data_IF_677736152957
#
_entry.id   IF_677736152957
#
_cell.length_a   1.000
_cell.length_b   1.000
_cell.length_c   1.000
_cell.angle_alpha   90.00
_cell.angle_beta   90.00
_cell.angle_gamma   90.00
#
_symmetry.space_group_name_H-M   'P 1'
#
loop_
_entity.id
_entity.type
_entity.pdbx_description
1 polymer ?
#
# COMPACT_ATOMS: atom_id res chain seq x y z
N UNK A 1 -31.74 6.86 15.92
CA UNK A 1 -30.98 5.94 16.24
C UNK A 1 -30.15 5.85 15.26
N UNK A 2 -29.88 6.92 14.48
CA UNK A 2 -28.85 7.08 13.27
C UNK A 2 -27.71 8.57 13.62
N UNK A 3 -27.70 8.69 14.25
CA UNK A 3 -26.99 10.21 15.09
C UNK A 3 -25.64 9.34 15.46
N UNK A 4 -25.02 8.81 15.38
CA UNK A 4 -24.01 8.65 15.93
C UNK A 4 -22.57 8.17 15.30
N UNK A 5 -22.65 7.86 13.79
CA UNK A 5 -21.36 7.53 13.27
C UNK A 5 -20.57 8.96 13.17
N UNK A 6 -19.32 8.69 13.58
CA UNK A 6 -17.85 9.62 13.65
C UNK A 6 -18.24 9.95 12.07
N UNK A 7 -17.16 11.27 12.55
CA UNK A 7 -17.29 12.13 10.55
C UNK A 7 -16.15 11.04 10.11
N UNK A 8 -16.26 11.42 8.53
CA UNK A 8 -15.39 10.00 7.95
C UNK A 8 -14.52 11.50 7.17
N UNK A 9 -13.36 11.17 7.24
CA UNK A 9 -12.85 12.26 6.45
C UNK A 9 -11.75 11.48 5.33
N UNK A 10 -11.91 11.25 3.92
CA UNK A 10 -11.13 11.30 2.67
C UNK A 10 -9.85 12.28 1.92
N UNK A 11 -8.86 11.16 2.16
CA UNK A 11 -7.72 11.99 1.96
C UNK A 11 -7.02 11.25 0.56
N UNK A 12 -6.78 12.40 -0.78
CA UNK A 12 -5.72 11.66 -1.71
C UNK A 12 -4.34 12.05 -1.30
N UNK A 13 -3.09 10.71 -1.29
CA UNK A 13 -1.48 11.59 -0.41
C UNK A 13 -1.21 11.03 -2.04
N UNK A 14 -0.59 12.54 -2.62
CA UNK A 14 -0.12 11.68 -4.02
C UNK A 14 1.59 11.48 -3.49
N UNK A 15 2.16 10.74 -4.04
CA UNK A 15 3.39 9.87 -3.79
C UNK A 15 4.11 9.91 -5.35
N UNK A 16 5.84 10.83 -5.07
CA UNK A 16 6.40 11.04 -6.16
C UNK A 16 7.13 9.98 -5.90
N UNK A 17 6.83 9.43 -7.70
CA UNK A 17 8.15 8.21 -7.88
C UNK A 17 9.37 8.16 -7.41
N UNK A 18 10.13 7.23 -7.05
CA UNK A 18 11.26 7.11 -7.14
C UNK A 18 11.90 6.83 -8.24
N UNK A 19 13.31 7.36 -8.09
CA UNK A 19 14.10 7.40 -9.19
C UNK A 19 14.40 5.72 -10.17
N UNK A 20 13.93 4.89 -8.94
CA UNK A 20 13.88 3.47 -9.54
C UNK A 20 13.18 2.87 -10.15
N UNK A 21 11.95 3.71 -9.99
CA UNK A 21 10.19 3.37 -10.50
C UNK A 21 10.31 3.83 -11.75
N UNK A 22 10.72 5.23 -11.81
CA UNK A 22 10.98 6.18 -13.16
C UNK A 22 11.54 5.59 -13.79
N UNK A 23 12.37 4.64 -13.53
CA UNK A 23 13.92 3.95 -14.88
C UNK A 23 12.55 2.90 -15.27
N UNK A 24 12.25 1.84 -14.11
CA UNK A 24 11.95 0.85 -14.35
C UNK A 24 10.03 1.07 -15.60
N UNK A 25 9.83 1.61 -14.99
CA UNK A 25 8.21 2.36 -15.93
C UNK A 25 8.73 2.85 -16.87
N UNK A 26 9.91 3.86 -17.32
CA UNK A 26 10.71 3.71 -18.46
C UNK A 26 11.27 2.56 -19.35
N UNK A 27 11.48 1.35 -19.21
CA UNK A 27 11.69 0.74 -19.65
C UNK A 27 10.20 -0.06 -20.10
N UNK A 28 9.66 -0.14 -19.12
CA UNK A 28 8.27 -0.37 -19.75
C UNK A 28 7.98 -0.12 -21.25
N UNK A 29 7.99 1.14 -21.15
CA UNK A 29 7.09 2.39 -22.07
C UNK A 29 7.82 1.54 -23.75
N UNK A 30 9.50 1.75 -23.03
CA UNK A 30 10.54 1.41 -24.32
C UNK A 30 10.43 0.16 -24.97
N UNK A 31 9.90 -1.28 -24.08
CA UNK A 31 9.60 -2.44 -24.83
C UNK A 31 8.36 -2.45 -25.34
N UNK A 32 7.68 -1.05 -25.07
CA UNK A 32 6.13 -0.93 -25.65
C UNK A 32 5.95 -0.67 -27.17
N UNK A 33 7.26 0.20 -26.91
CA UNK A 33 7.52 1.18 -28.61
C UNK A 33 8.48 0.36 -29.65
N UNK A 34 9.41 -0.93 -28.82
CA UNK A 34 10.44 -1.07 -29.97
C UNK A 34 9.27 -2.96 -30.79
N UNK A 35 8.17 -3.11 -30.08
CA UNK A 35 7.06 -4.35 -30.83
C UNK A 35 5.90 -3.84 -31.49
N UNK A 36 6.91 -3.37 -32.52
CA UNK A 36 5.52 -3.46 -33.76
C UNK A 36 4.27 -4.10 -34.14
N UNK A 37 3.38 -3.19 -34.23
CA UNK A 37 1.86 -4.04 -34.43
C UNK A 37 1.32 -5.69 -33.73
N UNK A 38 1.60 -5.47 -32.69
CA UNK A 38 1.47 -7.19 -31.96
C UNK A 38 0.58 -6.93 -31.05
N UNK A 39 -0.60 -7.33 -30.90
CA UNK A 39 -1.69 -8.02 -30.08
C UNK A 39 -1.96 -7.17 -29.15
N UNK A 40 -3.11 -6.81 -28.32
CA UNK A 40 -3.76 -6.61 -26.90
C UNK A 40 -3.37 -6.88 -25.69
N UNK A 41 -2.44 -8.60 -25.80
CA UNK A 41 -2.06 -9.21 -24.84
C UNK A 41 -0.79 -8.61 -24.43
N UNK A 42 -0.08 -7.91 -24.93
CA UNK A 42 1.57 -7.09 -24.69
C UNK A 42 1.20 -5.94 -23.76
N UNK A 43 -0.25 -5.27 -24.77
CA UNK A 43 -0.24 -4.16 -23.68
C UNK A 43 -0.70 -4.26 -22.02
N UNK A 44 -1.81 -5.55 -21.98
CA UNK A 44 -2.53 -6.06 -20.87
C UNK A 44 -1.20 -6.05 -19.63
N UNK A 45 -0.26 -6.99 -20.47
CA UNK A 45 0.82 -7.41 -19.19
C UNK A 45 1.98 -5.92 -19.26
N UNK A 46 1.97 -5.12 -19.57
CA UNK A 46 2.62 -3.88 -19.44
C UNK A 46 1.65 -2.82 -18.34
N UNK A 47 0.50 -2.66 -18.92
CA UNK A 47 -0.12 -2.02 -17.76
C UNK A 47 0.14 -2.59 -16.45
N UNK A 48 -0.56 -4.51 -16.29
CA UNK A 48 -0.06 -4.64 -14.88
C UNK A 48 1.33 -4.59 -14.66
N UNK A 49 2.36 -4.57 -15.36
CA UNK A 49 3.69 -4.39 -14.68
C UNK A 49 3.88 -2.68 -14.08
N UNK A 50 3.41 -1.63 -15.16
CA UNK A 50 3.34 -0.28 -14.67
C UNK A 50 3.08 -0.28 -13.08
N UNK A 51 1.80 -0.98 -13.37
CA UNK A 51 0.79 -1.13 -11.95
C UNK A 51 1.51 -2.08 -10.81
N UNK A 52 2.31 -2.94 -10.54
CA UNK A 52 3.28 -3.40 -10.22
C UNK A 52 4.44 -2.74 -9.73
N UNK A 53 4.92 -1.71 -10.61
CA UNK A 53 5.97 -1.02 -10.27
C UNK A 53 5.35 0.19 -9.19
N UNK A 54 4.53 1.10 -9.76
CA UNK A 54 3.42 2.13 -9.12
C UNK A 54 3.55 1.18 -7.56
N UNK A 55 3.17 -0.10 -7.75
CA UNK A 55 2.47 -0.49 -6.12
C UNK A 55 3.85 -0.40 -5.07
N UNK A 56 4.99 -1.43 -5.81
CA UNK A 56 6.27 -1.49 -5.44
C UNK A 56 6.94 -2.37 -6.70
N UNK A 57 8.47 -1.62 -6.67
CA UNK A 57 9.51 -2.23 -7.73
C UNK A 57 9.80 -3.55 -7.66
N UNK A 58 9.86 -4.20 -6.10
CA UNK A 58 9.93 -5.41 -6.18
C UNK A 58 8.86 -6.16 -7.15
N UNK A 59 7.46 -6.00 -6.68
CA UNK A 59 6.55 -6.71 -7.82
C UNK A 59 6.65 -6.95 -9.39
N UNK A 60 7.51 -6.30 -9.90
CA UNK A 60 8.04 -5.76 -11.27
C UNK A 60 8.87 -6.96 -11.38
N UNK A 61 8.85 -7.82 -12.51
CA UNK A 61 9.48 -8.48 -13.02
C UNK A 61 11.09 -8.27 -13.58
N UNK A 62 11.11 -7.09 -13.82
CA UNK A 62 11.99 -5.92 -14.14
C UNK A 62 13.18 -5.87 -13.05
N UNK A 63 12.30 -5.86 -12.12
CA UNK A 63 13.37 -5.50 -10.49
C UNK A 63 14.08 -6.78 -10.71
N UNK A 64 15.88 -6.62 -10.35
CA UNK A 64 16.85 -7.85 -10.29
C UNK A 64 17.48 -7.28 -8.62
N UNK A 65 17.88 -8.30 -7.98
CA UNK A 65 18.37 -7.77 -7.00
C UNK A 65 19.92 -7.09 -6.79
N UNK A 66 20.64 -7.76 -7.40
CA UNK A 66 22.19 -7.40 -8.42
C UNK A 66 22.03 -5.74 -8.22
N UNK A 67 21.42 -4.94 -8.48
CA UNK A 67 20.74 -3.67 -8.25
C UNK A 67 20.99 -2.76 -7.11
N UNK A 68 20.73 -4.05 -5.65
CA UNK A 68 21.01 -3.33 -4.74
C UNK A 68 22.23 -3.47 -3.81
N UNK A 69 23.46 -3.48 -4.89
CA UNK A 69 24.87 -3.64 -4.89
C UNK A 69 25.27 -2.43 -5.40
N UNK A 70 24.73 -2.08 -6.23
CA UNK A 70 24.95 -0.77 -6.84
C UNK A 70 24.37 0.54 -6.70
N UNK A 71 23.81 0.35 -5.84
CA UNK A 71 22.54 1.74 -4.90
C UNK A 71 23.53 2.08 -3.39
N UNK A 72 24.01 3.57 -3.85
CA UNK A 72 25.02 3.82 -2.67
C UNK A 72 23.87 3.64 -1.33
N UNK A 73 25.02 2.98 -0.27
CA UNK A 73 24.44 2.53 0.95
C UNK A 73 23.55 4.45 1.61
N UNK A 74 22.48 3.91 2.14
CA UNK A 74 21.81 4.83 2.69
C UNK A 74 21.18 4.26 4.20
N UNK A 75 20.97 5.37 5.22
CA UNK A 75 20.39 4.59 6.56
C UNK A 75 18.78 4.38 6.21
N UNK A 76 18.14 4.69 5.05
CA UNK A 76 16.93 4.01 4.94
C UNK A 76 17.33 2.68 3.80
N UNK A 77 16.23 1.44 4.66
CA UNK A 77 16.60 -0.09 3.53
C UNK A 77 16.25 0.28 2.31
N UNK A 78 16.44 -0.34 1.35
CA UNK A 78 16.52 -0.33 0.02
C UNK A 78 14.72 -0.53 -0.55
N UNK A 79 14.21 -1.47 0.22
CA UNK A 79 12.24 -1.56 -0.07
C UNK A 79 12.02 -0.25 0.23
N UNK A 80 12.22 0.57 1.37
CA UNK A 80 11.86 1.85 1.80
C UNK A 80 12.26 2.70 0.23
N UNK A 81 13.43 3.03 0.47
CA UNK A 81 13.96 3.90 -0.49
C UNK A 81 13.42 3.70 -2.50
N UNK A 82 13.10 2.73 -2.53
CA UNK A 82 12.76 2.50 -3.82
C UNK A 82 11.55 2.55 -4.24
N UNK A 83 10.64 3.00 -3.17
CA UNK A 83 9.39 3.07 -3.55
C UNK A 83 8.47 4.21 -2.67
N UNK A 84 8.34 5.45 -3.81
CA UNK A 84 7.79 6.40 -3.23
C UNK A 84 6.38 6.34 -2.19
N UNK A 85 5.72 5.69 -2.71
CA UNK A 85 4.49 4.92 -1.61
C UNK A 85 4.75 4.70 0.08
N UNK A 86 5.81 3.85 -0.39
CA UNK A 86 6.34 3.17 0.71
C UNK A 86 6.88 3.83 1.64
N UNK A 87 7.81 4.86 1.31
CA UNK A 87 8.55 5.93 1.81
C UNK A 87 7.41 6.79 2.54
N UNK A 88 6.71 7.19 1.88
CA UNK A 88 5.24 8.25 2.34
C UNK A 88 4.84 7.65 3.38
N UNK A 89 4.29 6.37 3.42
CA UNK A 89 3.94 5.59 4.17
C UNK A 89 4.52 5.02 5.42
N UNK A 90 5.94 5.04 5.35
CA UNK A 90 7.09 5.29 6.55
C UNK A 90 7.00 6.49 7.29
N UNK A 91 6.34 7.73 6.83
CA UNK A 91 6.42 9.10 7.26
C UNK A 91 5.25 9.31 8.27
N UNK A 92 4.32 8.46 7.46
CA UNK A 92 3.01 8.48 7.74
C UNK A 92 2.66 7.45 9.36
N UNK A 93 3.01 6.41 9.57
CA UNK A 93 2.61 5.18 10.28
C UNK A 93 3.12 5.76 11.97
N UNK A 94 4.63 6.07 11.95
CA UNK A 94 5.21 6.43 12.99
C UNK A 94 4.15 7.47 14.05
N UNK A 95 3.61 8.84 13.23
CA UNK A 95 2.36 9.62 13.46
C UNK A 95 1.46 8.76 14.21
N UNK A 96 0.90 8.29 13.02
CA UNK A 96 -0.50 7.66 13.05
C UNK A 96 -0.38 6.65 14.52
N UNK A 97 0.88 5.79 14.89
CA UNK A 97 1.02 5.00 15.95
C UNK A 97 1.54 5.77 17.31
N UNK A 98 1.37 7.05 17.40
CA UNK A 98 2.11 8.05 18.28
C UNK A 98 0.86 8.70 18.79
N UNK A 99 -0.03 8.52 17.83
CA UNK A 99 -1.24 8.93 18.16
C UNK A 99 -2.85 8.10 18.61
N UNK A 100 -2.21 6.86 19.03
CA UNK A 100 -2.46 5.39 18.92
C UNK A 100 -3.92 5.88 17.87
N UNK A 101 -3.88 5.60 17.04
CA UNK A 101 -4.81 4.71 16.12
C UNK A 101 -4.08 3.73 15.14
N UNK A 102 -5.18 2.65 14.48
CA UNK A 102 -4.95 1.51 14.46
C UNK A 102 -5.28 1.57 12.40
N UNK A 103 -4.09 0.97 11.91
CA UNK A 103 -4.38 0.98 10.65
C UNK A 103 -4.93 -0.28 9.97
N UNK A 104 -5.86 -0.56 9.11
CA UNK A 104 -5.96 -1.46 8.07
C UNK A 104 -5.02 -0.74 6.54
N UNK A 105 -4.79 -2.18 6.42
CA UNK A 105 -4.26 -1.54 4.89
C UNK A 105 -4.96 -2.87 3.91
N UNK A 106 -5.26 -1.97 3.04
CA UNK A 106 -6.02 -2.69 1.50
C UNK A 106 -4.92 -2.89 0.61
N UNK A 107 -4.86 -3.94 -0.03
CA UNK A 107 -4.36 -4.17 -1.17
C UNK A 107 -4.91 -5.38 -1.95
N UNK A 108 -5.40 -5.52 -3.48
CA UNK A 108 -5.47 -6.14 -4.41
C UNK A 108 -4.78 -7.60 -4.73
N UNK A 109 -2.90 -7.31 -4.48
CA UNK A 109 -2.33 -7.72 -4.82
C UNK A 109 -1.66 -8.79 -3.39
N UNK A 110 -1.62 -9.93 -3.27
CA UNK A 110 -0.93 -10.37 -1.81
C UNK A 110 0.81 -10.13 -1.94
N UNK A 111 0.92 -10.21 -3.20
CA UNK A 111 2.71 -10.24 -3.40
C UNK A 111 3.27 -8.42 -2.81
N UNK A 112 2.10 -8.08 -2.68
CA UNK A 112 2.07 -6.49 -2.38
C UNK A 112 2.28 -6.37 -0.25
N UNK A 113 1.33 -7.56 -0.30
CA UNK A 113 1.48 -8.02 1.33
C UNK A 113 2.44 -8.56 1.84
N UNK A 114 3.28 -9.26 1.13
CA UNK A 114 4.64 -9.40 1.64
C UNK A 114 5.90 -8.66 1.31
N UNK A 115 5.69 -7.97 1.07
CA UNK A 115 6.69 -6.56 0.80
C UNK A 115 6.02 -5.79 2.15
N UNK A 116 4.95 -5.36 2.35
CA UNK A 116 4.92 -4.99 3.81
C UNK A 116 5.21 -5.21 5.20
N UNK A 117 4.74 -7.34 4.84
CA UNK A 117 5.49 -7.67 6.20
C UNK A 117 7.14 -7.64 6.21
N UNK A 118 7.70 -7.64 5.21
CA UNK A 118 9.10 -7.37 5.63
C UNK A 118 9.54 -5.85 6.36
N UNK A 119 8.70 -4.99 5.70
CA UNK A 119 8.88 -3.28 5.93
C UNK A 119 8.40 -3.54 7.56
N UNK A 120 7.06 -3.93 7.86
CA UNK A 120 6.36 -4.01 9.13
C UNK A 120 7.23 -4.82 10.15
N UNK A 121 8.30 -5.88 9.69
CA UNK A 121 9.54 -6.41 10.59
C UNK A 121 10.38 -5.45 10.54
N UNK A 122 10.97 -5.07 9.72
CA UNK A 122 12.08 -4.03 9.69
C UNK A 122 11.61 -3.03 10.91
N UNK A 123 10.75 -2.35 10.66
CA UNK A 123 9.96 -1.63 11.93
C UNK A 123 9.76 -1.48 13.31
N UNK A 124 9.75 -3.27 13.36
CA UNK A 124 9.26 -3.53 14.36
C UNK A 124 7.61 -3.75 15.18
N UNK A 125 6.70 -3.45 13.46
CA UNK A 125 5.31 -3.14 14.15
C UNK A 125 4.52 -4.46 14.19
N UNK A 126 4.03 -4.97 15.43
CA UNK A 126 3.55 -5.89 15.18
C UNK A 126 1.75 -5.76 14.42
N UNK A 127 1.53 -6.80 13.58
CA UNK A 127 0.29 -6.90 12.49
C UNK A 127 -0.11 -8.59 12.52
N UNK A 128 -0.98 -8.28 12.12
CA UNK A 128 -1.80 -9.01 11.53
C UNK A 128 -1.94 -9.55 10.21
N UNK A 129 -2.44 -10.59 9.70
CA UNK A 129 -2.74 -10.82 7.73
C UNK A 129 -3.80 -11.40 7.82
N UNK A 130 -4.66 -11.14 6.45
CA UNK A 130 -5.86 -11.86 6.39
C UNK A 130 -6.02 -11.68 4.78
N UNK A 131 -5.60 -13.26 4.14
CA UNK A 131 -6.25 -12.94 2.69
C UNK A 131 -6.38 -13.95 2.32
N UNK A 132 -6.60 -14.83 0.45
CA UNK A 132 -7.11 -15.81 0.35
C UNK A 132 -6.54 -17.19 1.09
N UNK A 133 -5.09 -17.35 1.19
CA UNK A 133 -4.77 -18.40 1.53
C UNK A 133 -5.37 -18.91 3.21
N UNK A 134 -5.76 -17.52 4.12
CA UNK A 134 -6.02 -17.83 5.48
C UNK A 134 -7.33 -19.15 5.36
N UNK A 135 -7.22 -19.96 5.92
CA UNK A 135 -8.48 -20.66 6.38
C UNK A 135 -9.68 -20.37 6.93
N UNK A 136 -11.19 -20.81 6.76
CA UNK A 136 -12.03 -20.24 7.07
C UNK A 136 -11.94 -20.20 8.48
N UNK A 137 -11.35 -21.36 9.55
CA UNK A 137 -11.42 -20.69 10.92
C UNK A 137 -10.88 -20.00 11.61
N UNK A 138 -9.48 -19.58 11.13
CA UNK A 138 -8.99 -19.13 11.37
C UNK A 138 -9.17 -17.41 11.56
N UNK A 139 -9.82 -16.34 10.50
CA UNK A 139 -10.53 -15.60 9.65
C UNK A 139 -10.90 -14.88 11.23
N UNK A 140 -12.01 -15.87 11.69
CA UNK A 140 -13.02 -15.63 13.15
C UNK A 140 -11.86 -14.57 14.47
N UNK A 141 -10.39 -15.75 14.76
CA UNK A 141 -9.73 -15.29 15.62
C UNK A 141 -8.96 -13.90 15.13
N UNK A 142 -8.49 -14.04 14.24
CA UNK A 142 -7.41 -12.61 13.91
C UNK A 142 -8.50 -11.00 13.57
N UNK A 143 -10.00 -11.57 13.62
CA UNK A 143 -10.50 -10.71 13.72
C UNK A 143 -10.61 -10.11 14.90
N UNK A 144 -11.07 -11.12 15.69
CA UNK A 144 -10.87 -10.96 17.29
C UNK A 144 -9.68 -10.17 18.22
N UNK A 145 -8.66 -11.29 17.84
CA UNK A 145 -7.44 -10.76 18.29
C UNK A 145 -7.27 -9.20 17.80
N UNK A 146 -7.43 -8.67 16.80
CA UNK A 146 -7.72 -7.14 16.58
C UNK A 146 -8.45 -6.19 17.32
N UNK A 147 -9.56 -6.64 17.44
CA UNK A 147 -10.71 -6.14 18.12
C UNK A 147 -10.21 -5.84 19.39
N UNK A 148 -9.76 -7.09 20.08
CA UNK A 148 -9.72 -7.11 21.52
C UNK A 148 -9.51 -5.93 21.87
N UNK A 149 -9.65 -5.04 23.41
CA UNK A 149 -9.35 -3.97 23.84
C UNK A 149 -7.94 -3.95 24.15
N UNK A 150 -6.95 -2.84 23.83
CA UNK A 150 -5.74 -2.63 24.34
C UNK A 150 -4.70 -4.27 23.45
N UNK A 151 -5.45 -4.90 22.12
CA UNK A 151 -4.79 -5.56 21.68
C UNK A 151 -3.57 -4.90 21.15
N UNK A 152 -2.26 -5.66 21.19
CA UNK A 152 -0.82 -4.83 20.47
C UNK A 152 -1.06 -4.72 19.03
N UNK A 153 -1.93 -5.37 18.31
CA UNK A 153 -1.80 -5.28 17.25
C UNK A 153 -2.19 -4.03 16.17
N UNK A 154 -0.89 -3.29 15.52
CA UNK A 154 -0.86 -1.81 15.45
C UNK A 154 -1.72 -1.38 13.70
N UNK A 155 -1.41 -2.60 13.47
CA UNK A 155 -1.74 -2.64 11.66
C UNK A 155 -2.56 -4.30 11.30
N UNK A 156 -3.67 -4.04 10.37
CA UNK A 156 -4.00 -5.72 9.77
C UNK A 156 -4.19 -5.35 8.15
N UNK A 157 -3.03 -6.13 8.20
CA UNK A 157 -3.20 -5.97 6.55
C UNK A 157 -4.21 -6.98 5.86
N UNK A 158 -4.56 -6.52 4.66
CA UNK A 158 -6.15 -7.05 4.17
C UNK A 158 -5.56 -7.56 2.70
N UNK A 159 -5.92 -8.33 2.07
CA UNK A 159 -6.46 -8.56 0.89
C UNK A 159 -7.74 -8.08 -0.16
N UNK A 160 -8.13 -6.98 -0.78
CA UNK A 160 -9.36 -6.62 -1.15
C UNK A 160 -10.30 -7.97 -1.38
N UNK A 161 -10.21 -8.99 -1.64
CA UNK A 161 -10.50 -10.10 -1.37
C UNK A 161 -10.90 -10.88 -0.39
N UNK A 162 -10.23 -11.10 0.10
CA UNK A 162 -10.38 -11.67 1.70
C UNK A 162 -11.48 -10.76 2.14
N UNK A 163 -10.64 -9.55 2.29
CA UNK A 163 -11.77 -8.93 3.46
C UNK A 163 -13.06 -8.47 2.87
N UNK A 164 -12.61 -8.31 1.29
CA UNK A 164 -14.53 -8.60 0.56
C UNK A 164 -15.96 -9.01 1.29
N UNK A 165 -15.70 -10.39 2.25
CA UNK A 165 -16.35 -11.15 3.19
C UNK A 165 -16.50 -10.91 4.06
N UNK A 166 -17.67 -9.71 4.70
CA UNK A 166 -18.07 -9.48 5.80
C UNK A 166 -17.55 -9.31 7.09
N UNK A 167 -16.25 -8.40 6.93
CA UNK A 167 -15.46 -8.50 8.14
C UNK A 167 -15.24 -7.24 9.10
N UNK A 168 -15.62 -7.47 10.09
CA UNK A 168 -16.29 -6.37 11.22
C UNK A 168 -14.98 -6.08 11.87
N UNK A 169 -14.59 -4.96 11.24
CA UNK A 169 -13.33 -4.32 12.02
C UNK A 169 -13.33 -2.40 12.40
N UNK A 170 -14.11 -2.82 13.67
CA UNK A 170 -14.59 -1.67 14.51
C UNK A 170 -13.22 -0.89 15.05
N UNK A 171 -12.24 -1.26 15.18
CA UNK A 171 -11.23 -1.26 15.88
C UNK A 171 -9.98 -0.17 15.24
N UNK A 172 -10.33 0.18 13.37
CA UNK A 172 -9.31 0.76 13.00
C UNK A 172 -10.23 2.04 12.69
N UNK A 173 -9.33 2.72 12.37
CA UNK A 173 -9.36 4.56 11.95
C UNK A 173 -8.94 4.85 10.54
N UNK A 174 -7.99 3.91 10.00
CA UNK A 174 -7.54 4.54 9.22
C UNK A 174 -7.20 3.59 7.68
N UNK A 175 -8.29 3.87 6.52
CA UNK A 175 -8.58 2.94 5.88
C UNK A 175 -8.14 3.62 4.16
N UNK A 176 -8.23 2.16 2.37
CA UNK A 176 -8.05 2.37 1.56
C UNK A 176 -9.65 2.14 0.98
N UNK A 177 -10.14 3.34 0.18
CA UNK A 177 -11.66 3.24 -0.76
C UNK A 177 -12.42 1.98 -0.83
N UNK A 178 -11.79 0.72 -0.75
CA UNK A 178 -12.60 -0.48 -1.25
C UNK A 178 -13.03 -1.23 0.05
N UNK A 179 -12.17 -0.59 1.66
CA UNK A 179 -12.79 -1.30 2.60
C UNK A 179 -13.42 0.02 3.48
N UNK A 180 -13.93 0.89 3.00
CA UNK A 180 -14.15 2.33 3.52
C UNK A 180 -16.33 1.37 4.28
N UNK A 181 -16.94 0.57 3.84
CA UNK A 181 -17.85 0.11 4.70
C UNK A 181 -17.69 -0.68 6.09
N UNK A 182 -16.24 -1.14 5.77
CA UNK A 182 -16.28 -2.05 7.05
C UNK A 182 -15.25 -1.27 8.26
N UNK A 183 -14.81 -0.25 8.37
CA UNK A 183 -14.42 0.52 9.47
C UNK A 183 -15.81 1.61 10.13
N UNK A 184 -16.35 2.63 8.75
CA UNK A 184 -17.39 3.11 9.31
C UNK A 184 -18.59 2.31 8.85
N UNK A 185 -18.41 1.71 10.59
CA UNK A 185 -20.30 1.07 10.84
C UNK A 185 -20.61 1.42 12.26
N UNK A 186 -22.08 1.13 12.66
CA UNK A 186 -22.54 0.90 14.02
C UNK A 186 -21.58 0.46 14.46
N UNK A 187 -21.18 1.27 16.06
CA UNK A 187 -20.13 1.10 17.16
C UNK A 187 -18.51 1.77 16.76
N UNK A 188 -18.65 2.12 15.59
CA UNK A 188 -16.77 3.32 15.68
C UNK A 188 -17.45 4.53 16.49
N UNK A 189 -16.36 4.41 17.35
CA UNK A 189 -15.93 5.83 18.49
C UNK A 189 -15.43 6.85 17.78
N UNK A 190 -14.34 6.28 17.16
CA UNK A 190 -13.21 7.40 16.49
C UNK A 190 -13.54 8.16 15.03
N UNK A 191 -12.86 8.54 14.57
CA UNK A 191 -13.07 9.54 13.11
C UNK A 191 -12.57 8.35 12.42
N UNK A 192 -12.66 8.23 11.02
CA UNK A 192 -12.28 7.66 10.39
C UNK A 192 -11.70 8.21 9.49
N UNK A 193 -10.24 7.81 9.07
CA UNK A 193 -9.54 8.46 8.21
C UNK A 193 -9.34 7.66 6.92
N UNK A 194 -9.65 8.33 5.42
CA UNK A 194 -9.43 6.97 4.05
C UNK A 194 -8.38 7.75 3.54
N UNK A 195 -7.61 7.24 3.64
CA UNK A 195 -6.04 7.75 2.82
C UNK A 195 -5.86 6.97 1.80
N UNK A 196 -5.93 7.36 0.02
CA UNK A 196 -5.70 6.92 -0.84
C UNK A 196 -3.96 7.38 -1.32
N UNK A 197 -3.23 6.34 -1.51
CA UNK A 197 -1.82 6.87 -2.08
C UNK A 197 -2.01 6.27 -3.45
N UNK A 198 -1.42 7.58 -4.37
CA UNK A 198 -1.03 7.14 -5.78
C UNK A 198 -0.10 7.75 -5.85
N UNK A 199 0.41 6.85 -7.04
CA UNK A 199 2.12 7.67 -7.53
C UNK A 199 1.54 8.48 -8.53
N UNK A 200 2.55 9.52 -8.31
CA UNK A 200 2.39 10.54 -9.17
C UNK A 200 3.74 10.41 -10.06
N UNK A 201 3.97 10.56 -11.40
CA UNK A 201 5.33 11.29 -12.00
C UNK A 201 5.04 12.39 -12.23
N UNK A 202 5.66 13.64 -11.66
CA UNK A 202 6.07 14.28 -11.97
C UNK A 202 6.92 15.00 -13.29
N UNK A 203 6.81 15.96 -14.16
CA UNK A 203 7.41 16.05 -15.49
C UNK A 203 8.90 16.65 -14.56
N UNK A 204 9.67 16.34 -15.11
CA UNK A 204 10.87 17.07 -14.92
C UNK A 204 10.47 18.55 -15.21
N UNK A 205 10.66 19.40 -14.62
CA UNK A 205 10.56 20.75 -14.49
C UNK A 205 11.74 21.16 -16.12
N UNK A 206 11.33 21.06 -16.85
CA UNK A 206 11.52 22.11 -17.94
C UNK A 206 12.41 23.39 -17.45
N UNK A 207 13.58 23.30 -16.85
CA UNK A 207 14.25 24.28 -16.31
C UNK A 207 14.12 25.51 -17.68
N UNK A 208 12.45 26.49 -18.04
CA UNK A 208 13.09 27.62 -18.63
C UNK A 208 14.35 27.98 -18.03
N UNK A 209 15.13 28.14 -18.83
CA UNK A 209 15.91 29.14 -19.11
C UNK A 209 15.44 30.20 -19.01
N UNK A 210 15.34 30.86 -18.10
CA UNK A 210 15.11 32.53 -18.44
C UNK A 210 16.29 33.47 -19.30
N UNK A 211 16.47 33.46 -20.49
CA UNK A 211 17.58 34.53 -20.45
C UNK A 211 16.68 35.73 -20.39
#
# INVERSE_FOLDING_TARGET
>A
VENELPEKIERLVRCEASAYQKLLMRRVEDNLGAIGTSKVRSVHNSVMELRNICNHPYLSQLHVEEVHGLIPKHYLPNIVRLCGKLEMLDRLLPKLKATDHRVLLFSTMTRLLDVMEDYLHWKQYRYLRLDGHTAGGERGALIEKFNEPGSPFFIFLLSIRAGGVGVNLQAADTVDLQAQARAHRIGQKKDVLVLRLETILRPKSRHQSVN
#
